data_IF_654806059653
#
_entry.id   IF_654806059653
#
_cell.length_a   1.000
_cell.length_b   1.000
_cell.length_c   1.000
_cell.angle_alpha   90.00
_cell.angle_beta   90.00
_cell.angle_gamma   90.00
#
_symmetry.space_group_name_H-M   'P 1'
#
loop_
_entity.id
_entity.type
_entity.pdbx_description
1 polymer ?
#
# COMPACT_ATOMS: atom_id res chain seq x y z
N UNK A 1 23.55 -23.75 -3.06
CA UNK A 1 22.72 -22.66 -3.68
C UNK A 1 22.40 -22.33 -4.56
N UNK A 2 20.83 -21.69 -4.57
CA UNK A 2 20.25 -21.48 -5.83
C UNK A 2 20.45 -20.59 -6.06
N UNK A 3 20.84 -20.19 -7.77
CA UNK A 3 21.10 -18.78 -7.60
C UNK A 3 20.41 -17.71 -7.60
N UNK A 4 20.29 -16.25 -7.23
CA UNK A 4 19.87 -15.69 -6.90
C UNK A 4 18.98 -15.09 -7.72
N UNK A 5 17.46 -14.75 -7.62
CA UNK A 5 16.53 -14.33 -8.82
C UNK A 5 16.79 -13.67 -9.35
N UNK A 6 17.43 -13.29 -10.43
CA UNK A 6 18.00 -11.92 -11.69
C UNK A 6 16.64 -11.66 -12.38
N UNK A 7 15.82 -10.22 -12.22
CA UNK A 7 14.93 -10.07 -12.87
C UNK A 7 15.47 -8.98 -13.77
N UNK A 8 16.01 -9.80 -15.11
CA UNK A 8 16.40 -9.28 -16.70
C UNK A 8 15.35 -8.58 -17.27
N UNK A 9 14.02 -8.66 -16.83
CA UNK A 9 12.66 -8.59 -17.27
C UNK A 9 12.94 -6.64 -17.55
N UNK A 10 13.50 -5.89 -17.50
CA UNK A 10 13.15 -4.57 -17.42
C UNK A 10 11.74 -3.95 -16.50
N UNK A 11 11.21 -4.97 -15.57
CA UNK A 11 10.00 -4.42 -15.31
C UNK A 11 10.55 -4.27 -14.42
N UNK A 12 9.23 -2.99 -13.30
CA UNK A 12 9.84 -2.54 -12.15
C UNK A 12 9.45 -3.25 -10.98
N UNK A 13 7.76 -3.63 -11.46
CA UNK A 13 8.11 -4.96 -10.49
C UNK A 13 7.23 -5.88 -10.97
N UNK A 14 7.69 -7.11 -10.20
CA UNK A 14 6.98 -8.76 -11.00
C UNK A 14 6.31 -9.34 -9.22
N UNK A 15 4.81 -10.06 -10.01
CA UNK A 15 4.11 -10.33 -8.66
C UNK A 15 4.60 -11.91 -9.67
N UNK A 16 4.33 -13.07 -8.52
CA UNK A 16 3.97 -14.03 -8.96
C UNK A 16 2.73 -14.58 -7.93
N UNK A 17 2.10 -15.56 -7.91
CA UNK A 17 0.95 -16.10 -7.23
C UNK A 17 1.30 -17.39 -6.96
N UNK A 18 0.76 -17.99 -5.65
CA UNK A 18 1.12 -19.19 -5.53
C UNK A 18 0.09 -20.46 -5.62
N UNK A 19 -1.13 -19.88 -6.20
CA UNK A 19 -2.24 -21.18 -6.57
C UNK A 19 -2.82 -20.00 -7.77
N UNK A 20 -3.25 -20.84 -8.64
CA UNK A 20 -4.16 -20.22 -9.79
C UNK A 20 -5.52 -19.54 -9.62
N UNK A 21 -6.37 -19.34 -8.31
CA UNK A 21 -6.92 -19.10 -7.39
C UNK A 21 -7.08 -17.58 -6.59
N UNK A 22 -5.55 -17.41 -6.88
CA UNK A 22 -5.77 -16.03 -6.10
C UNK A 22 -5.67 -14.75 -7.24
N UNK A 23 -6.24 -13.85 -6.53
CA UNK A 23 -6.65 -12.42 -7.54
C UNK A 23 -5.36 -11.77 -7.99
N UNK A 24 -4.92 -12.17 -8.99
CA UNK A 24 -4.09 -10.84 -9.14
C UNK A 24 -3.91 -9.47 -8.72
N UNK A 25 -2.69 -8.52 -8.48
CA UNK A 25 -2.96 -7.19 -8.32
C UNK A 25 -2.98 -6.62 -9.44
N UNK A 26 -4.03 -5.65 -9.30
CA UNK A 26 -4.90 -4.81 -10.00
C UNK A 26 -4.54 -3.07 -9.28
N UNK A 27 -4.23 -2.65 -11.17
CA UNK A 27 -4.15 -1.34 -10.84
C UNK A 27 -4.62 -0.81 -10.00
N UNK A 28 -4.29 0.21 -9.85
CA UNK A 28 -4.98 0.95 -8.36
C UNK A 28 -5.52 2.16 -9.25
N UNK A 29 -7.12 2.26 -9.08
CA UNK A 29 -7.75 3.60 -9.49
C UNK A 29 -8.07 4.81 -9.08
N UNK A 30 -7.50 6.21 -10.02
CA UNK A 30 -7.41 7.33 -9.40
C UNK A 30 -8.93 7.66 -8.58
N UNK A 31 -9.96 7.07 -8.43
CA UNK A 31 -11.10 7.48 -7.73
C UNK A 31 -11.33 6.99 -6.75
N UNK A 32 -10.28 6.15 -6.08
CA UNK A 32 -10.24 4.92 -4.60
C UNK A 32 -11.23 4.47 -4.58
N UNK A 33 -11.87 3.90 -6.03
CA UNK A 33 -13.47 2.98 -6.03
C UNK A 33 -14.23 3.48 -5.69
N UNK A 34 -14.31 5.14 -5.82
CA UNK A 34 -15.40 6.00 -5.98
C UNK A 34 -15.04 6.69 -4.20
N UNK A 35 -13.56 6.37 -3.37
CA UNK A 35 -13.64 6.46 -2.20
C UNK A 35 -14.08 8.52 -2.30
N UNK A 36 -12.93 9.07 -3.40
CA UNK A 36 -12.75 10.12 -3.52
C UNK A 36 -14.17 10.91 -3.38
N UNK A 37 -14.39 12.20 -3.10
CA UNK A 37 -15.30 13.15 -3.46
C UNK A 37 -15.88 13.70 -5.09
N UNK A 38 -16.48 13.69 -5.41
CA UNK A 38 -16.39 14.08 -7.26
C UNK A 38 -16.04 15.23 -6.98
N UNK A 39 -15.79 16.31 -6.45
CA UNK A 39 -14.95 17.45 -6.59
C UNK A 39 -13.36 17.28 -6.75
N UNK A 40 -12.88 16.52 -5.10
CA UNK A 40 -11.80 16.25 -5.01
C UNK A 40 -11.38 15.28 -6.13
N UNK A 41 -11.70 14.50 -7.46
CA UNK A 41 -11.61 13.64 -8.03
C UNK A 41 -11.77 14.76 -9.50
N UNK A 42 -12.37 15.59 -9.40
CA UNK A 42 -12.84 16.54 -10.46
C UNK A 42 -11.11 17.55 -10.82
N UNK A 43 -11.21 17.84 -9.25
CA UNK A 43 -10.10 19.49 -9.20
C UNK A 43 -8.52 18.92 -8.23
N UNK A 44 -8.25 18.10 -7.42
CA UNK A 44 -7.19 17.34 -6.93
C UNK A 44 -6.41 16.38 -7.42
N UNK A 45 -5.30 17.09 -8.36
CA UNK A 45 -4.55 16.09 -8.94
C UNK A 45 -3.97 15.09 -8.01
N UNK A 46 -3.38 16.17 -6.73
CA UNK A 46 -2.62 15.10 -5.26
C UNK A 46 -3.44 13.33 -5.20
N UNK A 47 -4.66 14.28 -4.99
CA UNK A 47 -5.40 12.91 -4.35
C UNK A 47 -5.47 11.93 -5.26
N UNK A 48 -6.18 12.20 -6.76
CA UNK A 48 -5.97 10.88 -7.74
C UNK A 48 -4.60 10.32 -7.85
N UNK A 49 -3.46 10.83 -7.74
CA UNK A 49 -2.55 10.49 -7.88
C UNK A 49 -1.73 9.20 -7.16
N UNK A 50 -2.12 9.48 -5.76
CA UNK A 50 -2.01 8.57 -4.67
C UNK A 50 -2.98 7.82 -4.53
N UNK A 51 -4.10 8.07 -5.45
CA UNK A 51 -5.05 6.79 -5.38
C UNK A 51 -4.83 5.94 -6.44
N UNK A 52 -4.46 6.33 -7.74
CA UNK A 52 -3.83 5.47 -8.51
C UNK A 52 -2.52 5.27 -8.52
N UNK A 53 -1.55 5.04 -7.31
CA UNK A 53 -0.10 5.36 -7.65
C UNK A 53 -0.16 3.65 -6.50
N UNK A 54 0.21 2.50 -7.91
CA UNK A 54 0.65 1.15 -7.88
C UNK A 54 -0.66 0.38 -7.80
N UNK A 55 -0.99 -1.09 -7.44
CA UNK A 55 -1.48 -1.98 -7.48
C UNK A 55 -2.46 -1.93 -5.72
N UNK A 56 -4.26 -2.34 -6.10
CA UNK A 56 -4.61 -3.40 -5.19
C UNK A 56 -4.28 -4.77 -4.48
N UNK A 57 -3.90 -5.07 -3.69
CA UNK A 57 -3.80 -6.59 -3.30
C UNK A 57 -4.99 -7.19 -2.69
N UNK A 58 -5.38 -8.41 -2.70
CA UNK A 58 -6.82 -8.69 -2.03
C UNK A 58 -6.58 -9.75 -1.06
N UNK A 59 -7.39 -10.59 -0.07
CA UNK A 59 -7.47 -11.39 0.86
C UNK A 59 -6.97 -12.59 -0.50
N UNK A 60 -6.21 -13.98 0.08
CA UNK A 60 -6.50 -14.98 -0.65
C UNK A 60 -7.40 -15.74 -1.04
N UNK A 61 -8.35 -15.43 0.37
CA UNK A 61 -9.98 -16.18 0.78
C UNK A 61 -10.67 -15.18 1.63
N UNK A 62 -11.97 -15.30 1.84
CA UNK A 62 -13.07 -14.56 2.84
C UNK A 62 -12.48 -14.59 3.60
N UNK A 63 -12.32 -13.60 4.93
CA UNK A 63 -11.08 -14.17 6.02
C UNK A 63 -12.16 -13.35 7.07
N UNK A 64 -12.48 -14.25 8.12
CA UNK A 64 -13.68 -13.47 9.30
C UNK A 64 -12.86 -13.71 10.32
N UNK A 65 -12.78 -12.30 11.08
CA UNK A 65 -12.11 -12.42 12.57
C UNK A 65 -13.12 -11.92 13.38
N UNK A 66 -12.74 -12.15 14.77
CA UNK A 66 -12.88 -11.34 15.89
C UNK A 66 -11.78 -11.90 16.99
N UNK A 67 -12.16 -10.14 17.36
CA UNK A 67 -11.05 -10.34 19.10
C UNK A 67 -11.71 -10.04 20.06
N UNK A 68 -11.56 -11.09 21.15
CA UNK A 68 -12.29 -10.91 22.28
C UNK A 68 -11.17 -9.58 23.53
N UNK A 69 -10.57 -9.28 22.62
CA UNK A 69 -9.07 -8.21 24.13
C UNK A 69 -8.02 -8.99 24.47
N UNK A 70 -8.34 -10.10 24.71
CA UNK A 70 -6.88 -11.24 24.31
C UNK A 70 -6.37 -12.08 23.11
N UNK A 71 -7.56 -12.79 22.54
CA UNK A 71 -7.28 -14.06 21.87
C UNK A 71 -8.37 -13.42 20.14
N UNK A 72 -7.43 -14.05 19.55
CA UNK A 72 -8.11 -13.69 18.37
C UNK A 72 -9.00 -14.80 17.64
N UNK A 73 -9.62 -15.26 17.12
CA UNK A 73 -10.57 -16.21 16.51
C UNK A 73 -10.84 -15.70 15.29
N UNK A 74 -10.24 -17.08 14.34
CA UNK A 74 -10.87 -17.20 13.17
C UNK A 74 -11.98 -17.94 12.77
N UNK A 75 -12.89 -17.65 11.92
CA UNK A 75 -14.42 -18.32 11.25
C UNK A 75 -13.80 -19.49 10.21
N UNK A 76 -14.00 -20.82 10.84
CA UNK A 76 -13.36 -21.99 9.82
C UNK A 76 -14.94 -22.66 9.35
N UNK A 77 -15.15 -23.33 8.63
CA UNK A 77 -16.32 -24.25 8.42
C UNK A 77 -17.14 -24.17 9.18
N UNK A 78 -17.71 -23.13 9.31
CA UNK A 78 -18.71 -22.22 10.27
C UNK A 78 -18.28 -22.42 11.79
N UNK A 79 -17.55 -22.56 12.30
CA UNK A 79 -16.92 -22.65 13.95
C UNK A 79 -15.52 -21.69 14.10
N UNK A 80 -15.88 -20.83 15.09
CA UNK A 80 -15.19 -20.14 15.83
C UNK A 80 -14.23 -20.63 16.33
N UNK A 81 -12.75 -20.97 15.78
CA UNK A 81 -10.90 -21.54 16.75
C UNK A 81 -10.35 -20.17 16.81
N UNK A 82 -9.95 -20.29 18.27
CA UNK A 82 -8.61 -19.34 18.60
C UNK A 82 -7.34 -20.25 17.05
N UNK A 83 -7.01 -18.51 16.82
CA UNK A 83 -5.94 -18.24 15.50
C UNK A 83 -4.63 -18.38 16.04
N UNK A 84 -4.36 -19.57 15.74
CA UNK A 84 -2.40 -19.30 15.55
C UNK A 84 -2.21 -19.37 14.72
N UNK A 85 -2.36 -19.78 13.38
CA UNK A 85 -1.95 -19.65 11.86
C UNK A 85 -2.45 -20.79 11.45
N UNK A 86 -3.30 -20.50 9.79
CA UNK A 86 -3.48 -21.43 8.93
C UNK A 86 -3.21 -21.47 7.95
N UNK A 87 -3.02 -22.47 7.30
CA UNK A 87 -2.73 -22.74 5.93
C UNK A 87 -4.15 -22.80 5.00
N UNK A 88 -3.96 -22.34 4.15
CA UNK A 88 -5.05 -22.68 2.86
C UNK A 88 -4.33 -24.14 2.11
N UNK A 89 -5.64 -25.19 2.08
CA UNK A 89 -5.04 -26.32 2.04
C UNK A 89 -4.98 -26.69 0.70
N UNK A 90 -5.41 -25.61 -0.65
CA UNK A 90 -5.14 -25.64 -1.84
C UNK A 90 -4.41 -24.52 -1.91
N UNK A 91 -3.62 -23.61 -1.28
CA UNK A 91 -2.05 -22.89 -1.47
C UNK A 91 -1.15 -23.98 -1.17
N UNK A 92 -1.45 -24.83 0.02
CA UNK A 92 -0.33 -26.00 -0.08
C UNK A 92 -0.66 -26.99 -0.81
N UNK A 93 -1.65 -27.42 -1.44
CA UNK A 93 -1.63 -28.60 -2.68
C UNK A 93 -0.85 -27.84 -4.17
N UNK A 94 -0.77 -26.45 -4.47
CA UNK A 94 -0.25 -25.67 -5.31
C UNK A 94 1.02 -25.54 -5.12
N UNK A 95 1.45 -25.18 -3.79
CA UNK A 95 2.98 -24.82 -3.11
C UNK A 95 3.64 -26.17 -3.33
N UNK A 96 3.09 -27.53 -3.23
CA UNK A 96 4.05 -28.46 -2.95
C UNK A 96 3.85 -29.21 -4.24
N UNK A 97 3.03 -29.20 -5.55
CA UNK A 97 3.28 -29.32 -6.98
C UNK A 97 4.22 -28.60 -7.28
N UNK A 98 4.45 -27.90 -7.13
CA UNK A 98 5.81 -26.95 -7.99
C UNK A 98 6.80 -26.51 -7.22
N UNK A 99 6.73 -26.36 -5.54
CA UNK A 99 8.38 -26.23 -5.10
C UNK A 99 9.05 -27.22 -5.05
N UNK A 100 10.54 -26.80 -4.77
CA UNK A 100 11.60 -28.04 -4.53
C UNK A 100 11.10 -28.90 -3.54
N UNK A 101 11.67 -30.17 -3.54
CA UNK A 101 11.35 -31.00 -2.70
C UNK A 101 11.81 -30.77 -1.11
N UNK A 102 12.88 -29.85 -0.89
CA UNK A 102 13.24 -29.60 0.36
C UNK A 102 12.23 -28.83 0.53
N UNK A 103 11.39 -28.06 0.03
CA UNK A 103 10.45 -27.10 0.39
C UNK A 103 9.00 -27.41 0.64
N UNK A 104 8.65 -29.05 0.23
CA UNK A 104 7.41 -29.78 0.44
C UNK A 104 7.17 -29.17 1.97
N UNK A 105 5.88 -28.93 2.14
CA UNK A 105 4.97 -28.72 3.60
C UNK A 105 5.42 -27.43 3.98
N UNK A 106 6.17 -26.25 3.42
CA UNK A 106 6.90 -25.09 3.91
C UNK A 106 5.89 -23.69 3.22
N UNK A 107 4.60 -24.18 3.19
CA UNK A 107 3.78 -22.88 2.27
C UNK A 107 3.45 -21.74 3.73
N UNK A 108 3.80 -20.94 3.48
CA UNK A 108 3.54 -20.16 4.26
C UNK A 108 1.96 -19.83 5.25
N UNK A 109 1.80 -19.68 6.25
CA UNK A 109 0.10 -19.65 6.41
C UNK A 109 0.02 -18.05 5.65
N UNK A 110 -1.73 -18.79 5.58
CA UNK A 110 -2.11 -17.04 4.72
C UNK A 110 -2.73 -16.02 5.99
N UNK A 111 -3.40 -16.81 7.37
CA UNK A 111 -3.53 -15.84 8.10
C UNK A 111 -2.71 -16.63 9.58
N UNK A 112 -2.52 -15.06 10.38
CA UNK A 112 -1.31 -15.78 11.68
C UNK A 112 -1.71 -14.93 12.95
N UNK A 113 -2.23 -14.76 13.90
CA UNK A 113 -2.14 -13.97 14.87
C UNK A 113 -0.56 -13.79 15.48
N UNK A 114 0.05 -12.63 16.01
CA UNK A 114 1.28 -11.94 15.78
C UNK A 114 1.29 -12.14 17.55
N UNK A 115 2.43 -12.12 18.21
CA UNK A 115 2.79 -11.85 19.50
C UNK A 115 2.20 -10.87 20.00
N UNK A 116 1.57 -9.76 19.52
CA UNK A 116 0.67 -8.68 20.03
C UNK A 116 -0.43 -8.70 19.82
N UNK A 117 -0.62 -8.31 21.12
CA UNK A 117 -2.67 -8.96 21.22
C UNK A 117 -3.64 -8.13 19.92
N UNK A 118 -4.41 -8.62 19.34
CA UNK A 118 -4.94 -8.07 18.37
C UNK A 118 -4.43 -8.18 17.03
N UNK A 119 -3.12 -7.93 16.77
CA UNK A 119 -2.43 -8.53 15.46
C UNK A 119 -2.70 -9.37 15.11
N UNK A 120 -3.13 -9.56 13.30
CA UNK A 120 -2.78 -10.46 12.65
C UNK A 120 -2.04 -10.65 11.12
N UNK A 121 -1.29 -11.47 11.38
CA UNK A 121 -0.60 -11.36 9.73
C UNK A 121 -1.77 -11.73 8.55
N UNK A 122 -1.48 -11.41 7.32
CA UNK A 122 -2.19 -11.82 6.20
C UNK A 122 -1.51 -11.98 5.34
N UNK A 123 -1.44 -13.19 4.43
CA UNK A 123 -0.38 -13.32 3.41
C UNK A 123 -1.17 -13.19 2.05
N UNK A 124 -0.81 -12.38 1.10
CA UNK A 124 -2.25 -12.39 0.15
C UNK A 124 -2.02 -13.84 -1.03
N UNK A 125 -1.00 -14.79 -0.72
CA UNK A 125 -0.88 -15.74 -1.63
C UNK A 125 0.38 -15.10 -2.98
N UNK A 126 0.78 -14.04 -2.79
CA UNK A 126 1.67 -13.43 -3.65
C UNK A 126 2.57 -13.33 -3.20
N UNK A 127 4.13 -13.17 -3.94
CA UNK A 127 5.72 -12.62 -3.95
C UNK A 127 5.80 -11.92 -5.26
N UNK A 128 6.32 -10.59 -4.36
CA UNK A 128 6.83 -9.22 -5.41
C UNK A 128 8.43 -9.31 -5.36
N UNK A 129 9.10 -8.96 -6.63
CA UNK A 129 10.25 -8.79 -6.97
C UNK A 129 10.24 -6.94 -7.73
N UNK A 130 11.70 -6.82 -7.36
CA UNK A 130 11.54 -5.24 -7.89
C UNK A 130 13.46 -5.19 -8.67
N UNK A 131 13.17 -4.58 -9.62
CA UNK A 131 14.20 -4.04 -10.00
C UNK A 131 15.30 -3.30 -9.16
N UNK A 132 16.32 -3.11 -9.21
CA UNK A 132 17.54 -2.57 -8.40
C UNK A 132 17.36 -0.94 -8.14
N UNK A 133 17.21 -1.12 -6.59
CA UNK A 133 16.82 0.49 -6.71
C UNK A 133 15.65 1.31 -6.17
N UNK A 134 14.86 -0.19 -5.86
CA UNK A 134 13.20 0.20 -5.97
C UNK A 134 12.86 -1.09 -5.17
N UNK A 135 12.15 -0.54 -4.22
CA UNK A 135 11.30 -1.20 -3.28
C UNK A 135 9.54 -1.03 -3.35
N UNK A 136 9.15 -1.81 -2.56
CA UNK A 136 7.95 -1.78 -2.38
C UNK A 136 6.85 -1.40 -1.10
N UNK A 137 6.20 -0.20 -1.28
CA UNK A 137 5.50 0.11 0.32
C UNK A 137 4.07 -0.30 0.27
N UNK A 138 3.71 -1.27 1.18
CA UNK A 138 2.47 -1.84 1.60
C UNK A 138 2.30 -0.71 2.69
N UNK A 139 1.32 -0.50 2.05
CA UNK A 139 0.00 0.56 2.68
C UNK A 139 -1.41 0.17 2.82
N UNK A 140 -2.32 1.05 3.93
CA UNK A 140 -3.51 0.91 3.39
C UNK A 140 -4.46 1.21 2.23
N UNK A 141 -5.61 1.35 1.55
CA UNK A 141 -5.27 1.96 0.40
C UNK A 141 -5.38 3.30 0.45
N UNK A 142 -5.09 4.03 -0.33
CA UNK A 142 -5.22 5.94 -0.60
C UNK A 142 -6.51 6.19 -0.27
N UNK A 143 -6.96 7.24 0.23
CA UNK A 143 -7.95 8.05 0.12
C UNK A 143 -9.26 7.17 0.38
N UNK A 144 -9.44 6.36 0.80
CA UNK A 144 -10.48 5.44 1.55
C UNK A 144 -10.92 5.04 2.99
N UNK A 145 -11.95 5.72 3.25
CA UNK A 145 -11.84 5.76 4.93
C UNK A 145 -11.75 4.26 5.42
N UNK A 146 -10.57 4.46 6.03
CA UNK A 146 -10.37 3.13 6.59
C UNK A 146 -11.82 2.21 7.83
N UNK A 147 -11.27 1.34 7.85
CA UNK A 147 -12.54 0.42 8.79
C UNK A 147 -12.49 0.77 10.07
N UNK A 148 -13.81 0.90 10.80
CA UNK A 148 -12.99 1.29 12.22
C UNK A 148 -13.26 0.20 13.13
N UNK A 149 -13.28 -0.95 12.75
CA UNK A 149 -12.87 -2.62 13.50
C UNK A 149 -11.52 -2.69 13.06
N UNK A 150 -10.46 -2.30 12.18
CA UNK A 150 -9.35 -2.76 11.88
C UNK A 150 -8.41 -1.39 11.47
N UNK A 151 -7.16 -1.37 11.74
CA UNK A 151 -5.87 -0.61 10.82
C UNK A 151 -4.92 -1.47 10.44
N UNK A 152 -4.51 -1.15 9.17
CA UNK A 152 -3.47 -1.38 8.88
C UNK A 152 -2.17 -1.19 9.16
N UNK A 153 -1.22 -1.85 9.19
CA UNK A 153 0.32 -1.40 9.22
C UNK A 153 0.60 -0.62 8.25
N UNK A 154 1.65 0.04 7.77
CA UNK A 154 2.75 0.60 6.83
C UNK A 154 3.90 -0.07 7.11
N UNK A 155 4.39 -0.63 5.87
CA UNK A 155 6.14 -0.69 5.90
C UNK A 155 6.66 -0.70 4.41
N UNK A 156 8.03 -0.57 4.36
CA UNK A 156 8.85 -0.49 3.28
C UNK A 156 9.59 -1.83 3.06
N UNK A 157 9.22 -2.65 2.32
CA UNK A 157 10.16 -4.10 1.90
C UNK A 157 11.07 -3.79 0.66
N UNK A 158 12.03 -4.19 1.47
CA UNK A 158 13.61 -4.08 -0.10
C UNK A 158 13.71 -5.42 -0.55
N UNK A 159 12.69 -5.02 -1.71
CA UNK A 159 12.06 -5.84 -2.77
C UNK A 159 13.26 -6.34 -3.81
N UNK A 160 13.79 -5.34 -4.13
CA UNK A 160 15.37 -5.59 -4.72
C UNK A 160 16.59 -6.30 -4.61
N UNK A 161 16.66 -6.87 -3.36
CA UNK A 161 17.56 -8.14 -3.00
C UNK A 161 16.45 -9.09 -1.94
N UNK A 162 15.40 -8.76 -1.31
CA UNK A 162 15.04 -9.37 -0.74
C UNK A 162 13.64 -10.29 -1.46
N UNK A 163 14.14 -11.15 -2.53
CA UNK A 163 13.06 -11.14 -3.33
C UNK A 163 13.84 -12.94 -3.93
N UNK A 164 12.29 -13.53 -4.76
CA UNK A 164 10.99 -13.03 -3.99
C UNK A 164 10.06 -12.82 -2.72
N UNK A 165 9.54 -12.35 -2.43
CA UNK A 165 9.03 -11.73 -1.01
C UNK A 165 8.02 -12.08 -1.23
N UNK A 166 7.33 -12.13 -0.07
CA UNK A 166 6.02 -12.76 0.43
C UNK A 166 5.23 -11.73 0.90
N UNK A 167 3.96 -11.34 0.08
CA UNK A 167 3.31 -9.93 0.59
C UNK A 167 2.44 -10.17 1.44
N UNK A 168 2.98 -9.80 2.05
CA UNK A 168 1.94 -9.52 3.68
C UNK A 168 1.66 -8.09 4.37
N UNK A 169 0.38 -8.29 4.86
CA UNK A 169 0.05 -7.16 5.07
C UNK A 169 -0.57 -7.08 6.77
N UNK A 170 -0.20 -6.53 7.80
CA UNK A 170 -0.33 -6.74 9.29
C UNK A 170 -1.89 -5.86 9.21
N UNK A 171 -2.49 -6.15 10.01
CA UNK A 171 -3.70 -5.74 10.80
C UNK A 171 -3.70 -5.30 12.48
N UNK A 172 -3.70 -4.39 12.51
CA UNK A 172 -4.63 -4.07 14.17
C UNK A 172 -5.63 -4.26 14.15
N UNK A 173 -6.84 -5.16 14.88
CA UNK A 173 -8.11 -5.35 15.42
C UNK A 173 -8.41 -4.38 16.42
N UNK A 174 -9.16 -3.48 16.46
CA UNK A 174 -9.35 -2.43 16.98
C UNK A 174 -11.06 -2.40 18.05
N UNK A 175 -11.85 -3.89 17.46
CA UNK A 175 -12.82 -3.58 17.87
C UNK A 175 -13.09 -4.67 18.68
N UNK A 176 -13.18 -5.14 19.78
CA UNK A 176 -13.71 -6.53 20.67
C UNK A 176 -15.01 -6.94 19.86
N UNK A 177 -15.05 -8.00 20.63
CA UNK A 177 -15.97 -9.23 19.77
C UNK A 177 -17.25 -8.76 18.65
N UNK A 178 -16.57 -7.85 18.08
CA UNK A 178 -17.20 -7.32 17.03
C UNK A 178 -16.89 -8.87 15.64
N UNK A 179 -17.35 -9.34 14.69
CA UNK A 179 -17.32 -10.02 13.69
C UNK A 179 -16.25 -8.95 12.60
N UNK A 180 -14.98 -9.59 12.12
CA UNK A 180 -14.76 -8.45 10.93
C UNK A 180 -14.54 -9.29 9.87
N UNK A 181 -15.14 -9.13 8.29
CA UNK A 181 -14.74 -9.81 7.75
C UNK A 181 -14.08 -9.20 6.70
N UNK A 182 -12.86 -9.67 5.96
CA UNK A 182 -11.84 -9.39 4.88
C UNK A 182 -12.68 -9.82 3.72
N UNK A 183 -13.51 -9.11 2.44
CA UNK A 183 -13.86 -10.21 1.41
C UNK A 183 -12.84 -10.47 0.46
N UNK A 184 -13.14 -11.46 0.06
CA UNK A 184 -11.92 -12.06 -0.94
C UNK A 184 -12.00 -11.13 -2.48
N UNK A 185 -12.96 -10.68 -2.55
CA UNK A 185 -13.52 -9.89 -4.05
C UNK A 185 -13.17 -7.91 -3.48
N UNK A 186 -12.43 -7.83 -2.59
CA UNK A 186 -12.52 -6.44 -1.84
C UNK A 186 -11.00 -6.37 -1.79
N UNK A 187 -10.53 -5.08 -2.12
CA UNK A 187 -8.37 -4.77 -1.92
C UNK A 187 -8.52 -4.77 -0.17
N UNK A 188 -7.78 -5.44 0.46
CA UNK A 188 -7.41 -5.24 1.58
C UNK A 188 -5.97 -3.91 1.59
N UNK A 189 -5.24 -3.72 1.00
CA UNK A 189 -3.85 -2.92 1.07
C UNK A 189 -3.76 -2.57 -0.17
N UNK A 190 -2.84 -1.85 -0.48
CA UNK A 190 -1.81 -1.31 -1.58
C UNK A 190 -0.62 -1.25 -1.45
N UNK A 191 0.21 -1.41 -2.55
CA UNK A 191 1.36 -1.60 -3.29
C UNK A 191 2.01 -0.58 -3.76
N UNK A 192 2.88 0.30 -3.56
CA UNK A 192 3.45 1.26 -3.90
C UNK A 192 4.86 1.66 -4.42
N UNK A 193 5.63 1.11 -5.65
CA UNK A 193 6.95 1.10 -5.88
C UNK A 193 7.42 2.70 -5.20
N UNK A 194 8.34 2.23 -4.50
CA UNK A 194 9.02 3.49 -4.22
C UNK A 194 10.65 3.07 -4.16
N UNK A 195 11.28 4.30 -4.59
CA UNK A 195 13.11 4.19 -5.03
C UNK A 195 13.79 4.46 -3.93
N UNK A 196 14.57 3.59 -3.38
CA UNK A 196 15.22 3.08 -2.32
C UNK A 196 15.87 4.56 -1.56
N UNK A 197 16.28 5.85 -2.71
CA UNK A 197 16.79 6.78 -2.44
C UNK A 197 15.86 7.81 -1.68
N UNK A 198 14.61 7.22 -1.16
CA UNK A 198 13.48 8.10 -0.95
C UNK A 198 13.29 8.09 0.62
N UNK A 199 13.96 6.95 0.61
CA UNK A 199 13.68 6.52 2.54
C UNK A 199 14.68 6.35 3.46
N UNK A 200 15.74 6.79 2.39
CA UNK A 200 17.49 6.62 3.54
C UNK A 200 17.42 7.46 4.35
N UNK A 201 18.13 7.60 5.49
CA UNK A 201 18.35 8.57 6.32
C UNK A 201 18.71 10.16 5.93
N UNK A 202 20.07 9.96 4.98
CA UNK A 202 20.36 11.33 4.98
C UNK A 202 19.85 11.45 4.24
N UNK A 203 18.60 11.26 3.39
CA UNK A 203 17.67 12.07 2.77
C UNK A 203 16.81 12.55 3.61
N UNK A 204 16.48 12.19 5.05
CA UNK A 204 15.66 12.70 6.23
C UNK A 204 16.47 14.29 6.31
N UNK A 205 18.07 13.63 6.71
CA UNK A 205 18.82 14.70 7.54
C UNK A 205 18.83 15.89 6.32
N UNK A 206 18.77 15.86 4.86
CA UNK A 206 19.04 16.70 4.40
C UNK A 206 18.02 17.91 4.34
N UNK A 207 16.81 17.38 4.96
CA UNK A 207 15.66 18.26 4.78
C UNK A 207 16.08 19.99 5.56
N UNK A 208 16.23 20.99 5.21
CA UNK A 208 16.26 22.31 5.47
C UNK A 208 15.04 22.89 6.58
N UNK A 209 14.69 23.49 7.58
CA UNK A 209 13.85 23.77 7.53
C UNK A 209 13.87 25.79 8.01
N UNK A 210 13.67 26.53 7.67
CA UNK A 210 13.71 28.22 7.41
C UNK A 210 12.87 28.65 7.90
N UNK A 211 12.75 29.85 8.92
CA UNK A 211 11.17 30.59 9.08
C UNK A 211 11.63 31.37 8.21
N UNK A 212 10.33 32.00 7.72
CA UNK A 212 10.33 33.15 6.71
C UNK A 212 10.38 34.19 8.27
N UNK A 213 12.07 34.97 8.15
CA UNK A 213 12.06 36.14 8.32
C UNK A 213 10.88 37.33 8.91
N UNK A 214 10.40 37.88 10.04
CA UNK A 214 9.60 38.72 10.19
C UNK A 214 10.20 40.03 8.96
N UNK A 215 8.96 40.53 8.22
CA UNK A 215 9.19 41.34 7.39
C UNK A 215 10.53 42.19 7.61
N UNK A 216 11.80 42.17 7.18
CA UNK A 216 13.09 42.39 7.10
C UNK A 216 13.08 43.12 5.63
N UNK A 217 13.16 44.35 5.59
CA UNK A 217 13.08 44.57 3.68
C UNK A 217 14.41 43.71 3.48
N UNK A 218 14.79 43.03 2.36
CA UNK A 218 15.59 42.08 1.98
C UNK A 218 15.52 40.86 2.58
N UNK A 219 14.79 40.22 3.45
CA UNK A 219 14.89 39.06 3.84
C UNK A 219 14.69 38.10 3.74
N UNK A 220 13.91 37.35 2.47
CA UNK A 220 13.67 36.68 1.64
C UNK A 220 13.55 36.61 0.57
N UNK A 221 14.19 35.99 -0.80
CA UNK A 221 14.51 36.48 -2.00
C UNK A 221 13.33 36.52 -2.58
N UNK A 222 13.40 37.36 -3.47
CA UNK A 222 11.77 37.60 -4.43
C UNK A 222 11.50 36.70 -4.89
N UNK A 223 12.09 35.45 -5.62
CA UNK A 223 11.80 34.15 -6.32
C UNK A 223 10.80 33.47 -5.50
N UNK A 224 11.48 33.36 -4.23
CA UNK A 224 10.52 32.69 -3.18
C UNK A 224 9.15 33.22 -3.39
N UNK A 225 8.82 34.56 -3.24
CA UNK A 225 8.07 35.22 -3.34
C UNK A 225 7.07 35.30 -4.57
N UNK A 226 7.56 35.09 -5.78
CA UNK A 226 7.04 34.63 -6.85
C UNK A 226 6.10 33.43 -6.88
N UNK A 227 7.31 32.40 -6.49
CA UNK A 227 6.55 31.31 -6.08
C UNK A 227 5.41 30.99 -5.26
N UNK A 228 5.66 31.50 -4.43
CA UNK A 228 4.44 31.80 -3.23
C UNK A 228 3.31 32.23 -3.69
N UNK A 229 3.32 33.52 -4.75
CA UNK A 229 2.00 34.23 -5.07
C UNK A 229 1.51 33.31 -6.33
N UNK A 230 2.37 32.38 -7.23
CA UNK A 230 2.28 31.61 -8.13
C UNK A 230 1.08 30.63 -7.71
N UNK A 231 1.21 29.99 -6.51
CA UNK A 231 0.48 28.80 -5.78
C UNK A 231 -0.71 29.30 -4.86
N UNK A 232 -0.89 30.62 -4.43
CA UNK A 232 -1.50 31.22 -3.48
C UNK A 232 -2.93 31.54 -4.61
N UNK A 233 -2.24 32.43 -5.48
CA UNK A 233 -3.43 33.10 -6.27
C UNK A 233 -4.44 31.54 -6.56
N UNK A 234 -4.46 30.64 -6.83
CA UNK A 234 -5.25 29.78 -6.86
C UNK A 234 -6.19 29.50 -6.01
N UNK A 235 -6.35 30.56 -4.68
CA UNK A 235 -7.05 30.00 -3.55
C UNK A 235 -7.73 31.23 -2.61
N UNK A 236 -7.73 32.31 -3.96
CA UNK A 236 -8.75 33.59 -3.79
C UNK A 236 -9.93 33.21 -3.93
N UNK A 237 -10.71 33.90 -2.08
CA UNK A 237 -12.29 33.83 -2.36
C UNK A 237 -13.34 34.35 -3.22
N UNK A 238 -12.25 35.09 -3.95
CA UNK A 238 -13.04 36.07 -4.97
C UNK A 238 -13.40 35.59 -6.78
N UNK A 239 -12.81 34.31 -6.38
CA UNK A 239 -12.22 33.74 -7.62
C UNK A 239 -12.37 31.97 -7.18
N UNK A 240 -13.48 31.87 -7.21
CA UNK A 240 -13.98 29.95 -6.36
C UNK A 240 -13.45 29.40 -7.57
N UNK A 241 -13.48 29.66 -9.16
CA UNK A 241 -13.05 29.03 -10.12
C UNK A 241 -11.50 28.71 -10.31
N UNK A 242 -10.65 28.93 -9.38
CA UNK A 242 -9.31 29.13 -9.54
C UNK A 242 -9.30 27.47 -9.07
N UNK A 243 -10.16 26.96 -8.26
CA UNK A 243 -9.53 25.61 -7.25
C UNK A 243 -8.97 24.82 -8.56
N UNK A 244 -7.94 24.04 -8.42
CA UNK A 244 -7.42 22.73 -9.33
C UNK A 244 -6.33 23.29 -10.30
N UNK A 245 -5.51 24.93 -9.95
CA UNK A 245 -4.70 25.46 -10.60
C UNK A 245 -3.29 23.88 -10.64
N UNK A 246 -3.39 23.27 -9.63
CA UNK A 246 -1.91 22.36 -9.61
C UNK A 246 -2.53 21.18 -10.78
N UNK A 247 -4.04 20.53 -10.70
CA UNK A 247 -4.15 19.49 -11.21
C UNK A 247 -4.29 19.95 -12.66
N UNK A 248 -4.83 21.27 -13.26
CA UNK A 248 -4.64 21.82 -13.79
C UNK A 248 -2.81 22.17 -15.20
N UNK A 249 -1.85 22.30 -14.06
CA UNK A 249 -0.80 22.74 -14.86
C UNK A 249 -0.14 21.09 -14.93
N UNK A 250 -0.12 20.11 -13.84
CA UNK A 250 -0.06 18.75 -13.88
C UNK A 250 -0.56 17.54 -14.94
N UNK A 251 -1.93 18.26 -15.39
CA UNK A 251 -2.38 17.61 -16.80
C UNK A 251 -1.71 18.33 -18.19
N UNK A 252 -1.51 19.41 -17.71
CA UNK A 252 -1.11 20.41 -19.05
C UNK A 252 0.75 19.63 -19.38
N UNK A 253 1.54 19.56 -18.41
CA UNK A 253 2.63 18.78 -18.00
C UNK A 253 2.64 17.65 -18.98
N UNK A 254 1.72 16.51 -18.34
CA UNK A 254 1.71 15.36 -18.86
C UNK A 254 1.30 15.11 -19.94
N UNK A 255 0.80 16.36 -20.58
CA UNK A 255 0.53 16.51 -22.41
C UNK A 255 1.48 16.55 -23.21
N UNK A 256 2.77 17.21 -22.62
CA UNK A 256 4.01 17.76 -23.18
C UNK A 256 5.39 17.10 -23.09
N UNK A 257 4.95 16.02 -22.10
CA UNK A 257 5.80 14.68 -22.03
C UNK A 257 5.51 13.64 -23.17
N UNK A 258 6.15 13.29 -23.87
CA UNK A 258 5.91 12.18 -25.11
C UNK A 258 5.83 11.07 -24.62
#
# INVERSE_FOLDING_TARGET
MAEPYDSTSGKLVEFFSVAPHIIPPMRADKSAMGGIPAAGHQYCEALRTASGFGWYVFPPSEISLRWDGAEVFLLSDGEWAPLTSQVSPEMAEAWDATCPPEMKGGVPPYVSSLFVPGVVQIWSGLFAATGPGWNVLVRPIANIVGSRAYSCYEGVIETDWFKPCPVFINIRLLATNEVITLPANKPLFQLQPVHRGSFLDVVSDAAQFDRLPAFTPGGVPGQFWGGVTNTIRSVSPERPHDFGRYGSEVRKRAKRTP
#
